data_IF_488816844134
#
_entry.id   IF_488816844134
#
_cell.length_a   1.000
_cell.length_b   1.000
_cell.length_c   1.000
_cell.angle_alpha   90.00
_cell.angle_beta   90.00
_cell.angle_gamma   90.00
#
_symmetry.space_group_name_H-M   'P 1'
#
loop_
_entity.id
_entity.type
_entity.pdbx_description
1 polymer ?
#
# COMPACT_ATOMS: atom_id res chain seq x y z
N UNK A 1 -11.56 -14.58 16.83
CA UNK A 1 -10.57 -13.59 16.38
C UNK A 1 -9.27 -14.25 16.35
N UNK A 2 -8.90 -14.38 17.62
CA UNK A 2 -7.17 -15.01 17.57
C UNK A 2 -7.20 -16.39 17.11
N UNK A 3 -8.27 -16.86 16.88
CA UNK A 3 -8.10 -18.33 15.94
C UNK A 3 -7.88 -17.90 14.75
N UNK A 4 -8.49 -17.32 13.75
CA UNK A 4 -8.35 -16.61 12.63
C UNK A 4 -7.24 -15.91 12.38
N UNK A 5 -6.81 -15.05 13.19
CA UNK A 5 -5.24 -14.70 13.26
C UNK A 5 -4.29 -15.55 13.37
N UNK A 6 -4.43 -16.56 14.07
CA UNK A 6 -3.36 -17.57 14.40
C UNK A 6 -3.43 -18.98 13.32
N UNK A 7 -4.73 -18.54 12.49
CA UNK A 7 -5.00 -19.57 11.11
C UNK A 7 -4.41 -18.73 9.67
N UNK A 8 -4.26 -17.36 9.78
CA UNK A 8 -4.07 -16.98 8.47
C UNK A 8 -2.82 -15.75 8.70
N UNK A 9 -2.06 -16.13 9.74
CA UNK A 9 -0.93 -15.19 10.35
C UNK A 9 0.05 -15.04 9.14
N UNK A 10 0.70 -16.05 8.46
CA UNK A 10 1.48 -16.36 7.97
C UNK A 10 1.35 -15.73 6.55
N UNK A 11 -0.03 -15.77 6.01
CA UNK A 11 -0.93 -15.09 5.23
C UNK A 11 -1.09 -13.48 5.08
N UNK A 12 -1.27 -13.34 6.17
CA UNK A 12 -1.55 -12.02 6.37
C UNK A 12 0.32 -11.38 6.55
N UNK A 13 1.36 -11.53 7.14
CA UNK A 13 2.61 -12.05 7.00
C UNK A 13 3.09 -11.57 5.35
N UNK A 14 2.92 -12.69 4.66
CA UNK A 14 3.02 -12.54 2.57
C UNK A 14 2.16 -11.02 2.08
N UNK A 15 1.15 -10.94 2.59
CA UNK A 15 0.84 -9.90 1.93
C UNK A 15 0.99 -8.09 2.25
N UNK A 16 1.50 -8.24 4.13
CA UNK A 16 2.56 -7.17 4.28
C UNK A 16 3.78 -6.66 3.95
N UNK A 17 4.60 -8.24 3.29
CA UNK A 17 6.01 -7.92 2.63
C UNK A 17 5.42 -7.48 1.22
N UNK A 18 4.65 -8.05 0.58
CA UNK A 18 4.04 -7.62 -0.83
C UNK A 18 3.41 -6.01 -1.21
N UNK A 19 2.76 -5.57 0.03
CA UNK A 19 2.54 -4.03 0.17
C UNK A 19 3.80 -3.28 0.38
N UNK A 20 4.60 -3.69 1.35
CA UNK A 20 6.11 -2.94 1.20
C UNK A 20 6.66 -2.94 0.01
N UNK A 21 6.96 -4.06 -0.40
CA UNK A 21 7.80 -4.42 -1.33
C UNK A 21 7.50 -3.55 -2.47
N UNK A 22 5.86 -3.61 -2.75
CA UNK A 22 5.06 -2.57 -3.92
C UNK A 22 5.69 -1.27 -3.84
N UNK A 23 5.14 -0.76 -3.05
CA UNK A 23 5.16 0.40 -2.21
C UNK A 23 6.61 0.93 -2.49
N UNK A 24 7.75 0.31 -2.31
CA UNK A 24 8.87 0.37 -2.01
C UNK A 24 9.36 0.41 -3.93
N UNK A 25 8.94 -0.79 -4.61
CA UNK A 25 8.85 -0.52 -6.02
C UNK A 25 8.50 0.59 -6.81
N UNK A 26 7.20 1.12 -6.52
CA UNK A 26 6.63 2.20 -7.14
C UNK A 26 7.46 3.26 -6.85
N UNK A 27 7.92 3.63 -5.43
CA UNK A 27 8.77 4.61 -5.64
C UNK A 27 10.05 4.35 -6.10
N UNK A 28 11.07 3.37 -5.97
CA UNK A 28 12.19 3.18 -6.59
C UNK A 28 11.84 3.59 -8.52
N UNK A 29 11.10 3.09 -8.84
CA UNK A 29 11.20 2.83 -10.82
C UNK A 29 9.97 4.17 -10.75
N UNK A 30 9.96 5.68 -9.90
CA UNK A 30 8.81 6.32 -10.14
C UNK A 30 9.45 7.09 -11.19
N UNK A 31 8.68 6.80 -12.46
CA UNK A 31 9.08 7.96 -13.75
C UNK A 31 8.62 9.59 -13.51
N UNK A 32 9.80 9.76 -13.86
CA UNK A 32 10.15 11.30 -14.24
C UNK A 32 8.91 12.12 -15.08
N UNK A 33 7.81 12.47 -14.10
CA UNK A 33 6.49 12.91 -15.65
C UNK A 33 6.80 13.79 -15.99
N UNK A 34 7.56 14.98 -15.34
CA UNK A 34 7.93 16.35 -15.54
C UNK A 34 8.62 16.18 -16.68
N UNK A 35 9.92 15.40 -16.92
CA UNK A 35 10.34 15.27 -17.54
C UNK A 35 9.74 14.77 -19.55
N UNK A 36 9.29 13.66 -19.09
CA UNK A 36 8.58 12.84 -20.17
C UNK A 36 7.48 13.46 -20.71
N UNK A 37 7.14 15.03 -20.25
CA UNK A 37 5.85 15.47 -20.20
C UNK A 37 6.82 16.65 -21.24
N UNK A 38 7.55 16.86 -20.54
CA UNK A 38 8.53 18.20 -21.40
C UNK A 38 8.71 17.94 -22.66
N UNK A 39 9.29 16.55 -22.43
CA UNK A 39 10.04 15.79 -24.12
C UNK A 39 9.10 15.26 -25.29
N UNK A 40 7.89 15.41 -24.89
CA UNK A 40 6.56 14.84 -25.83
C UNK A 40 6.63 15.90 -27.33
N UNK A 41 6.95 15.16 -27.91
CA UNK A 41 6.96 15.69 -29.76
C UNK A 41 5.55 15.51 -30.52
N UNK A 42 4.45 15.44 -29.29
CA UNK A 42 3.04 15.27 -29.49
C UNK A 42 1.90 15.55 -28.81
N UNK A 43 0.64 16.13 -29.17
CA UNK A 43 -0.40 16.39 -28.17
C UNK A 43 -1.01 14.53 -27.81
N UNK A 44 -0.72 13.54 -28.53
CA UNK A 44 -0.80 12.05 -28.32
C UNK A 44 0.06 11.76 -27.19
N UNK A 45 1.38 11.82 -27.47
CA UNK A 45 2.38 11.74 -26.33
C UNK A 45 2.22 12.40 -25.29
N UNK A 46 1.40 13.28 -25.12
CA UNK A 46 1.16 13.99 -24.03
C UNK A 46 0.31 13.27 -23.18
N UNK A 47 -0.90 12.85 -23.78
CA UNK A 47 -2.13 12.30 -23.35
C UNK A 47 -2.20 11.15 -22.86
N UNK A 48 -1.03 10.27 -23.27
CA UNK A 48 -1.07 8.87 -22.98
C UNK A 48 0.31 9.28 -21.62
N UNK A 49 0.63 10.10 -21.63
CA UNK A 49 1.82 10.48 -20.37
C UNK A 49 0.82 10.58 -18.95
N UNK A 50 -0.06 11.49 -19.53
CA UNK A 50 -1.13 11.62 -18.48
C UNK A 50 -1.79 10.73 -17.89
N UNK A 51 -2.26 9.81 -18.72
CA UNK A 51 -2.83 8.82 -18.47
C UNK A 51 -2.23 7.68 -17.58
N UNK A 52 -1.05 7.68 -17.93
CA UNK A 52 0.04 6.82 -16.92
C UNK A 52 0.48 7.18 -15.64
N UNK A 53 0.48 8.07 -15.73
CA UNK A 53 0.76 9.22 -14.49
C UNK A 53 -0.78 9.32 -13.47
N UNK A 54 -1.49 9.37 -13.76
CA UNK A 54 -3.01 8.98 -13.22
C UNK A 54 -3.07 7.75 -12.30
N UNK A 55 -2.47 6.53 -13.55
CA UNK A 55 -2.85 5.00 -13.18
C UNK A 55 -1.53 5.03 -12.06
N UNK A 56 -0.42 5.89 -12.29
CA UNK A 56 0.18 5.54 -11.24
C UNK A 56 0.16 6.23 -9.96
N UNK A 57 -0.18 7.47 -10.02
CA UNK A 57 -0.91 7.76 -8.45
C UNK A 57 -2.14 7.25 -8.13
N UNK A 58 -2.99 6.71 -8.80
CA UNK A 58 -3.90 5.87 -8.03
C UNK A 58 -3.42 4.73 -7.19
N UNK A 59 -2.29 4.30 -8.37
CA UNK A 59 -1.84 2.74 -7.70
C UNK A 59 -0.88 2.99 -6.22
N UNK A 60 -0.10 4.67 -6.50
CA UNK A 60 0.60 4.76 -5.26
C UNK A 60 -0.15 5.49 -4.02
N UNK A 61 -1.55 5.87 -4.00
CA UNK A 61 -2.55 5.98 -3.25
C UNK A 61 -2.94 5.02 -2.50
N UNK A 62 -3.59 3.86 -3.48
CA UNK A 62 -3.95 2.88 -2.81
C UNK A 62 -2.92 1.83 -2.32
N UNK A 63 -1.69 1.74 -2.36
CA UNK A 63 -0.72 0.92 -1.37
C UNK A 63 -0.42 1.97 0.33
N UNK A 64 -0.12 3.53 -0.03
CA UNK A 64 -0.29 4.06 0.74
C UNK A 64 -1.51 3.80 1.99
N UNK A 65 -2.74 4.06 1.51
CA UNK A 65 -3.94 3.20 2.07
C UNK A 65 -3.93 2.12 2.21
N UNK A 66 -3.05 1.08 1.66
CA UNK A 66 -3.18 -0.50 2.71
C UNK A 66 -1.80 -0.31 3.47
N UNK A 67 -1.09 0.63 3.45
CA UNK A 67 0.08 0.72 4.29
C UNK A 67 -0.58 1.00 6.04
N UNK A 68 -1.08 2.17 5.58
CA UNK A 68 -1.58 3.19 6.94
C UNK A 68 -2.98 2.42 7.41
N UNK A 69 -3.73 1.31 7.09
CA UNK A 69 -5.02 0.72 7.23
C UNK A 69 -4.17 -0.56 8.40
N UNK A 70 -2.73 -1.56 7.90
CA UNK A 70 -2.08 -1.95 8.53
C UNK A 70 -1.43 -1.90 9.94
N UNK A 71 -0.88 0.21 9.34
CA UNK A 71 -0.47 0.51 10.86
C UNK A 71 -1.40 0.45 11.96
N UNK A 72 -2.71 1.07 11.43
CA UNK A 72 -3.80 1.21 12.75
C UNK A 72 -4.25 -0.08 13.05
N UNK A 73 -4.70 -0.89 12.12
CA UNK A 73 -5.00 -2.20 12.75
C UNK A 73 -4.59 -3.11 13.41
N UNK A 74 -2.78 -2.96 13.01
CA UNK A 74 -2.08 -4.05 13.80
C UNK A 74 -2.23 -3.19 15.56
N UNK A 75 -2.04 -2.08 15.96
CA UNK A 75 -2.02 -1.83 17.43
C UNK A 75 -3.35 -2.25 17.88
N UNK A 76 -4.30 -1.82 16.92
CA UNK A 76 -5.62 -1.94 16.97
C UNK A 76 -6.07 -3.87 17.48
N UNK A 77 -5.46 -4.72 17.53
CA UNK A 77 -6.03 -5.92 17.83
C UNK A 77 -4.59 -5.84 18.52
N UNK A 78 -3.32 -5.52 18.93
CA UNK A 78 -3.02 -5.80 20.33
C UNK A 78 -3.31 -5.59 21.70
N UNK A 79 -4.10 -4.34 21.73
CA UNK A 79 -4.88 -3.21 22.54
C UNK A 79 -5.95 -4.11 23.20
N UNK A 80 -6.50 -5.03 21.75
CA UNK A 80 -7.93 -5.35 22.48
C UNK A 80 -7.78 -6.53 22.94
N UNK A 81 -6.79 -7.57 22.38
CA UNK A 81 -6.10 -8.87 22.69
C UNK A 81 -5.86 -8.22 24.39
N UNK A 82 -5.00 -7.60 24.30
CA UNK A 82 -4.67 -7.14 26.11
C UNK A 82 -5.96 -6.63 27.25
N UNK A 83 -6.70 -6.29 26.61
CA UNK A 83 -7.98 -5.75 27.31
C UNK A 83 -9.04 -7.10 27.32
N UNK A 84 -9.04 -8.06 26.37
CA UNK A 84 -9.96 -9.21 26.41
C UNK A 84 -9.46 -10.08 27.70
N UNK A 85 -7.89 -9.88 27.63
CA UNK A 85 -7.36 -10.98 28.54
C UNK A 85 -7.13 -10.62 29.94
N UNK A 86 -7.02 -9.43 30.04
CA UNK A 86 -7.11 -8.43 31.39
C UNK A 86 -8.82 -9.53 32.16
N UNK A 87 -9.68 -9.28 31.01
CA UNK A 87 -10.97 -9.23 31.53
C UNK A 87 -11.42 -10.59 31.52
N UNK A 88 -10.78 -11.74 31.91
CA UNK A 88 -10.76 -12.76 32.05
C UNK A 88 -10.20 -13.69 33.26
N UNK A 89 -9.23 -12.59 33.60
CA UNK A 89 -8.59 -13.46 35.40
C UNK A 89 -9.86 -12.08 36.16
#
# INVERSE_FOLDING_TARGET
MINFLKKYWFLILIIIIAINFSGFYLIKNSPDFLDLIEHAESDEMIRDFERSKFKYEMSFIFILLLDISVILYVPYLIIRNIKLNVNKK
#
